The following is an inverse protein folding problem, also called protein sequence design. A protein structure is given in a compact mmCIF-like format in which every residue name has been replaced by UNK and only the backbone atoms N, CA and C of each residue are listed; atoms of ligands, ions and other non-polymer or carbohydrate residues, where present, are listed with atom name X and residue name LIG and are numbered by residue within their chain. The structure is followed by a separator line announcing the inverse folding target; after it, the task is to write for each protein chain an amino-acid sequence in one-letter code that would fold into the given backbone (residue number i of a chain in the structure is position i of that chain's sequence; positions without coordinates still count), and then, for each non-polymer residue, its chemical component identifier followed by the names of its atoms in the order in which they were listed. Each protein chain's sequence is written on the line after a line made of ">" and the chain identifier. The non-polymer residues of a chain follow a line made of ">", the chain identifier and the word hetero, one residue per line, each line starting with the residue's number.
data_IF_113412237203
#
_entry.id   IF_113412237203
#
_cell.length_a   1.000
_cell.length_b   1.000
_cell.length_c   1.000
_cell.angle_alpha   90.00
_cell.angle_beta   90.00
_cell.angle_gamma   90.00
#
_symmetry.space_group_name_H-M   'P 1'
#
loop_
_entity.id
_entity.type
_entity.pdbx_description
1 polymer ?
#
# COMPACT_ATOMS: atom_id res chain seq x y z
N UNK A 1 20.91 19.27 10.23
CA UNK A 1 20.98 20.38 8.91
C UNK A 1 19.27 20.12 8.56
N UNK A 2 18.69 20.38 9.13
CA UNK A 2 17.09 19.69 8.33
C UNK A 2 17.01 20.98 6.80
N UNK A 3 16.39 20.04 6.09
CA UNK A 3 16.30 20.70 5.23
C UNK A 3 15.50 22.00 5.02
N UNK A 4 16.15 23.18 4.41
CA UNK A 4 15.53 24.30 4.54
C UNK A 4 13.97 24.35 3.33
N UNK A 5 14.07 23.59 2.62
CA UNK A 5 12.14 23.17 2.11
C UNK A 5 11.24 22.95 3.42
N UNK A 6 12.27 21.89 4.45
CA UNK A 6 10.63 21.52 5.21
C UNK A 6 10.51 22.87 6.45
N UNK A 7 11.45 23.96 6.52
CA UNK A 7 11.64 25.10 7.55
C UNK A 7 10.34 26.13 6.81
N UNK A 8 10.73 26.22 5.46
CA UNK A 8 9.98 27.03 4.21
C UNK A 8 8.51 26.18 4.27
N UNK A 9 8.70 25.03 4.30
CA UNK A 9 7.43 23.95 3.99
C UNK A 9 6.17 24.86 5.50
N UNK A 10 6.93 24.74 6.69
CA UNK A 10 6.43 24.76 8.34
C UNK A 10 5.99 26.42 8.04
N UNK A 11 6.92 27.30 7.56
CA UNK A 11 6.74 28.63 7.97
C UNK A 11 5.53 29.50 6.64
N UNK A 12 5.58 28.61 5.79
CA UNK A 12 4.48 29.17 4.86
C UNK A 12 3.48 28.65 4.50
N UNK A 13 3.44 26.80 4.48
CA UNK A 13 2.25 26.07 4.43
C UNK A 13 1.26 25.70 4.76
N UNK A 14 1.61 26.41 6.32
CA UNK A 14 0.31 25.87 7.39
C UNK A 14 -0.71 27.15 7.02
N UNK A 15 -2.15 27.03 6.62
CA UNK A 15 -3.15 28.11 6.67
C UNK A 15 -2.85 28.30 7.97
N UNK A 16 -3.25 29.87 8.62
CA UNK A 16 -3.66 30.38 9.51
C UNK A 16 -5.16 30.38 9.78
N UNK A 17 -5.69 28.83 9.51
CA UNK A 17 -6.68 28.75 10.05
C UNK A 17 -6.86 28.12 11.58
N UNK A 18 -8.04 28.64 12.52
CA UNK A 18 -7.86 28.11 13.76
C UNK A 18 -7.81 27.16 13.98
N UNK A 19 -7.52 26.42 14.89
CA UNK A 19 -7.32 25.08 15.09
C UNK A 19 -8.28 24.38 15.74
N UNK A 20 -9.76 24.60 16.18
CA UNK A 20 -11.09 24.18 16.31
C UNK A 20 -11.38 23.66 14.42
N UNK A 21 -10.93 24.86 13.27
CA UNK A 21 -11.77 24.34 12.19
C UNK A 21 -11.09 23.03 11.34
N UNK A 22 -9.38 22.88 11.96
CA UNK A 22 -8.37 22.28 11.23
C UNK A 22 -8.93 20.60 12.11
N UNK A 23 -9.53 20.64 13.46
CA UNK A 23 -9.83 19.41 14.05
C UNK A 23 -11.36 19.04 13.99
N UNK A 24 -12.26 19.94 13.36
CA UNK A 24 -13.53 19.48 13.04
C UNK A 24 -13.32 19.09 11.16
N UNK A 25 -12.59 19.60 11.11
CA UNK A 25 -12.31 19.07 9.28
C UNK A 25 -12.13 17.69 9.03
N UNK A 26 -10.66 17.16 10.10
CA UNK A 26 -10.54 15.77 10.58
C UNK A 26 -11.40 15.46 11.03
N UNK A 27 -12.25 15.11 11.84
CA UNK A 27 -13.31 14.62 12.31
C UNK A 27 -14.45 14.04 11.62
N UNK A 28 -14.76 15.27 10.91
CA UNK A 28 -16.04 15.11 9.77
C UNK A 28 -15.42 14.30 8.60
N UNK A 29 -14.31 14.21 8.30
CA UNK A 29 -13.07 13.35 7.53
C UNK A 29 -13.05 12.35 7.59
N UNK A 30 -12.44 11.60 9.03
CA UNK A 30 -12.34 10.69 9.28
C UNK A 30 -13.88 9.67 9.92
N UNK A 31 -14.85 10.65 10.08
CA UNK A 31 -16.04 9.84 10.07
C UNK A 31 -16.97 9.07 8.76
N UNK A 32 -16.58 9.94 8.08
CA UNK A 32 -16.90 9.66 6.58
C UNK A 32 -16.17 8.40 6.43
N UNK A 33 -14.54 8.50 6.14
CA UNK A 33 -13.59 7.26 5.70
C UNK A 33 -14.25 6.44 6.88
N UNK A 34 -14.00 5.99 7.70
CA UNK A 34 -14.91 5.56 8.74
C UNK A 34 -16.30 4.58 8.68
N UNK A 35 -16.81 5.42 8.01
CA UNK A 35 -18.70 4.82 7.55
C UNK A 35 -18.09 4.46 6.08
N UNK A 36 -17.59 4.85 5.36
CA UNK A 36 -17.02 3.68 4.05
C UNK A 36 -16.49 2.62 4.30
N UNK A 37 -15.44 2.46 5.12
CA UNK A 37 -14.97 1.76 5.82
C UNK A 37 -15.38 0.34 6.33
N UNK A 38 -16.85 1.33 7.02
CA UNK A 38 -17.94 0.33 7.33
C UNK A 38 -18.97 -0.72 6.55
N UNK A 39 -19.03 -0.08 5.12
CA UNK A 39 -19.81 -0.73 3.93
C UNK A 39 -18.59 -1.92 4.18
N UNK A 40 -19.19 -2.59 4.04
CA UNK A 40 -18.83 -4.15 3.66
C UNK A 40 -18.90 -4.28 2.61
N UNK A 41 -17.66 -4.34 1.75
CA UNK A 41 -18.00 -4.95 0.03
C UNK A 41 -16.92 -5.46 0.30
N UNK A 42 -17.60 -6.87 -0.73
CA UNK A 42 -17.14 -7.90 -0.89
C UNK A 42 -15.81 -7.42 -1.71
N UNK A 43 -14.54 -7.85 -1.57
CA UNK A 43 -13.42 -7.60 -2.13
C UNK A 43 -13.00 -8.59 -2.84
N UNK A 44 -13.06 -8.20 -4.63
CA UNK A 44 -13.06 -8.86 -6.01
C UNK A 44 -11.94 -8.90 -6.17
N UNK A 45 -11.05 -9.87 -5.48
CA UNK A 45 -9.77 -10.39 -6.06
C UNK A 45 -9.86 -10.31 -7.65
N UNK A 46 -9.07 -9.55 -8.46
CA UNK A 46 -9.15 -9.86 -9.75
C UNK A 46 -7.79 -10.73 -10.23
N UNK A 47 -7.78 -11.45 -11.13
CA UNK A 47 -6.61 -12.42 -11.26
C UNK A 47 -5.34 -11.20 -11.83
N UNK A 48 -3.70 -11.48 -11.16
CA UNK A 48 -2.81 -10.75 -11.50
C UNK A 48 -1.58 -11.96 -11.51
N UNK A 49 -0.65 -11.11 -12.54
CA UNK A 49 0.56 -11.48 -12.21
C UNK A 49 1.56 -11.64 -11.41
N UNK A 50 1.88 -12.43 -11.05
CA UNK A 50 2.76 -12.42 -9.57
C UNK A 50 3.88 -12.00 -9.91
N UNK A 51 4.58 -11.29 -11.79
CA UNK A 51 5.73 -11.17 -11.68
C UNK A 51 5.69 -9.32 -11.73
N UNK A 52 4.46 -9.14 -11.79
CA UNK A 52 4.64 -7.78 -12.35
C UNK A 52 3.43 -6.91 -11.50
N UNK A 53 3.40 -7.15 -10.33
CA UNK A 53 3.04 -6.10 -9.21
C UNK A 53 2.97 -4.61 -9.30
N UNK A 54 2.38 -3.51 -9.13
CA UNK A 54 2.70 -2.20 -9.05
C UNK A 54 2.36 -2.19 -7.42
N UNK A 55 3.10 -1.02 -6.96
CA UNK A 55 2.93 -0.34 -5.76
C UNK A 55 1.49 -0.46 -4.71
N UNK A 56 0.61 0.13 -6.05
CA UNK A 56 -1.20 0.42 -5.80
C UNK A 56 -1.51 -1.22 -5.40
N UNK A 57 -1.43 -2.09 -6.80
CA UNK A 57 -1.66 -3.45 -6.85
C UNK A 57 -1.03 -4.14 -5.57
N UNK A 58 0.09 -4.04 -5.25
CA UNK A 58 0.47 -4.52 -4.02
C UNK A 58 0.34 -4.24 -2.86
N UNK A 59 -0.14 -3.45 -2.80
CA UNK A 59 -1.10 -2.26 -1.26
C UNK A 59 -2.50 -2.93 -0.97
N UNK A 60 -2.95 -3.39 -2.52
CA UNK A 60 -4.44 -3.70 -2.50
C UNK A 60 -4.11 -5.43 -1.80
N UNK A 61 -3.24 -5.78 -2.29
CA UNK A 61 -2.54 -7.60 -1.83
C UNK A 61 -2.19 -7.94 -0.76
N UNK A 62 -2.18 -6.20 0.29
CA UNK A 62 -1.79 -6.89 1.66
C UNK A 62 -0.17 -6.88 1.69
N UNK A 63 0.35 -6.81 0.52
CA UNK A 63 2.24 -6.71 0.78
C UNK A 63 2.81 -5.65 1.17
N UNK A 64 3.59 -6.01 2.21
CA UNK A 64 4.93 -4.62 2.37
C UNK A 64 5.53 -4.00 1.01
N UNK A 65 6.01 -2.51 1.28
CA UNK A 65 6.93 -2.02 -0.02
C UNK A 65 8.38 -3.01 0.52
N UNK A 66 8.36 -3.53 1.11
CA UNK A 66 9.98 -4.17 0.91
C UNK A 66 9.64 -6.03 -0.44
N UNK A 67 8.23 -6.50 0.05
CA UNK A 67 8.32 -7.61 -0.46
C UNK A 67 7.88 -7.15 -1.74
N UNK A 68 7.34 -5.79 -2.31
CA UNK A 68 6.80 -5.67 -3.90
C UNK A 68 8.34 -5.41 -4.25
N UNK A 69 9.14 -4.48 -3.44
CA UNK A 69 10.29 -4.02 -4.19
C UNK A 69 11.61 -5.27 -4.22
N UNK A 70 10.90 -6.62 -3.67
CA UNK A 70 11.97 -8.04 -3.71
C UNK A 70 11.39 -8.63 -5.35
N UNK A 71 10.02 -8.24 -5.36
CA UNK A 71 9.26 -8.44 -6.91
C UNK A 71 9.68 -7.94 -8.17
N UNK A 72 10.09 -6.22 -7.91
CA UNK A 72 10.71 -5.64 -8.67
C UNK A 72 12.06 -5.62 -8.87
N UNK A 73 13.37 -6.13 -7.97
CA UNK A 73 14.49 -6.11 -8.11
C UNK A 73 14.64 -7.78 -9.28
N UNK A 74 14.08 -8.85 -8.60
CA UNK A 74 13.45 -10.09 -8.60
C UNK A 74 13.56 -9.87 -10.86
N UNK A 75 12.52 -9.13 -11.28
CA UNK A 75 12.07 -9.08 -12.61
C UNK A 75 13.54 -8.38 -13.60
N UNK A 76 13.91 -7.04 -12.67
CA UNK A 76 14.84 -6.79 -12.67
C UNK A 76 16.13 -7.58 -13.18
N UNK A 77 16.34 -8.38 -12.58
CA UNK A 77 17.29 -9.56 -13.57
C UNK A 77 16.72 -10.70 -14.38
N UNK A 78 16.23 -10.35 -15.02
CA UNK A 78 15.26 -10.85 -16.24
C UNK A 78 14.62 -12.18 -15.46
N UNK A 79 14.88 -12.03 -14.40
CA UNK A 79 13.89 -13.57 -13.75
C UNK A 79 12.61 -13.55 -13.17
N UNK A 80 12.08 -14.42 -13.62
CA UNK A 80 10.39 -14.47 -13.39
C UNK A 80 9.83 -15.61 -12.43
N UNK A 81 9.36 -15.56 -11.75
CA UNK A 81 8.63 -16.38 -10.12
C UNK A 81 7.97 -17.65 -11.57
N UNK A 82 7.60 -18.77 -10.97
CA UNK A 82 7.15 -19.52 -11.81
C UNK A 82 6.50 -20.32 -11.23
N UNK A 83 6.63 -20.23 -9.51
CA UNK A 83 5.59 -21.42 -8.66
C UNK A 83 5.42 -20.53 -7.66
N UNK A 84 4.56 -20.67 -6.32
CA UNK A 84 4.13 -20.64 -5.42
C UNK A 84 5.29 -20.94 -4.27
N UNK A 85 6.15 -21.85 -4.11
CA UNK A 85 7.18 -21.89 -3.53
C UNK A 85 8.59 -20.74 -3.91
N UNK A 86 8.44 -20.70 -5.37
CA UNK A 86 9.30 -19.62 -5.28
C UNK A 86 9.04 -18.45 -5.05
N UNK A 87 7.45 -18.22 -5.40
CA UNK A 87 7.49 -17.08 -4.60
C UNK A 87 7.15 -16.49 -3.71
N UNK A 88 6.99 -17.35 -2.80
CA UNK A 88 7.50 -17.12 -0.98
C UNK A 88 9.17 -16.87 -0.93
N UNK A 89 9.55 -18.09 -1.64
CA UNK A 89 10.61 -17.63 -1.05
C UNK A 89 11.45 -16.19 -1.54
N UNK A 90 10.93 -15.54 -2.54
CA UNK A 90 11.79 -14.33 -3.19
C UNK A 90 10.85 -13.32 -1.81
N UNK A 91 9.24 -13.42 -1.76
CA UNK A 91 8.92 -12.03 -1.38
C UNK A 91 8.78 -12.43 0.37
N UNK A 92 9.36 -13.33 0.78
CA UNK A 92 8.62 -13.83 2.36
C UNK A 92 7.18 -13.69 3.06
N UNK A 93 6.33 -14.08 1.66
CA UNK A 93 4.91 -13.93 2.24
C UNK A 93 4.49 -14.80 3.07
N UNK A 94 3.75 -14.83 4.04
CA UNK A 94 3.16 -15.81 5.22
C UNK A 94 2.09 -16.54 4.71
N UNK A 95 1.94 -17.60 5.18
CA UNK A 95 1.45 -18.79 5.06
C UNK A 95 -0.36 -18.51 4.41
N UNK A 96 -0.75 -17.30 5.33
CA UNK A 96 -2.56 -16.78 4.57
C UNK A 96 -2.66 -16.29 4.09
N UNK A 97 -1.05 -15.30 3.22
CA UNK A 97 -1.48 -14.70 2.16
C UNK A 97 -1.11 -15.42 1.37
N UNK A 98 -0.72 -17.00 0.81
CA UNK A 98 -0.26 -17.53 -0.33
C UNK A 98 -1.97 -18.57 0.40
N UNK A 99 -2.58 -18.76 0.95
CA UNK A 99 -3.79 -19.26 1.17
C UNK A 99 -5.16 -18.16 0.72
N UNK A 100 -5.08 -17.36 0.94
CA UNK A 100 -5.97 -15.78 0.44
C UNK A 100 -5.51 -15.29 -0.82
N UNK A 101 -4.38 -16.14 -1.49
CA UNK A 101 -4.56 -15.25 -2.83
C UNK A 101 -3.41 -15.90 -4.40
N UNK A 102 -2.97 -17.70 -3.66
CA UNK A 102 -2.30 -18.27 -4.59
C UNK A 102 -3.25 -18.28 -6.09
N UNK A 103 -4.73 -18.66 -5.71
CA UNK A 103 -5.72 -19.17 -6.61
C UNK A 103 -5.22 -18.08 -7.72
N UNK A 104 -5.35 -16.77 -8.12
CA UNK A 104 -5.56 -15.65 -8.41
C UNK A 104 -4.13 -15.24 -9.63
N UNK A 105 -3.00 -15.89 -9.43
CA UNK A 105 -2.14 -15.61 -10.08
C UNK A 105 -0.81 -16.95 -10.73
#
# INVERSE_FOLDING_TARGET
>A
MPIIGFQIYLEYGLPQQNPIHIMNFDGALQSHIDSLKQMDREEVIFQFNPNYISFSKGYQLELSVEQIQKIHRYRETGKFVNSIPEFQKITSVSLSWIEKYHDFF
#
